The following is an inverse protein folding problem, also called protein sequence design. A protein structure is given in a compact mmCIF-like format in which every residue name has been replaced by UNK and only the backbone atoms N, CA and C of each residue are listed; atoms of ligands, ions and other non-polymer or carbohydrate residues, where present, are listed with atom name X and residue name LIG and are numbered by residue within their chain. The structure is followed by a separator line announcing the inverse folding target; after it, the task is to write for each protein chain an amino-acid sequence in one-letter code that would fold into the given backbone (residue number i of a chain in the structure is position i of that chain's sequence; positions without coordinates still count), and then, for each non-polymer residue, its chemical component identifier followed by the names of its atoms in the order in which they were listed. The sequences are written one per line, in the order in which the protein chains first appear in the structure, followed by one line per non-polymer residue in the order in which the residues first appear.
data_IF_289477986131
#
_entry.id   IF_289477986131
#
_cell.length_a   1.000
_cell.length_b   1.000
_cell.length_c   1.000
_cell.angle_alpha   90.00
_cell.angle_beta   90.00
_cell.angle_gamma   90.00
#
_symmetry.space_group_name_H-M   'P 1'
#
loop_
_entity.id
_entity.type
_entity.pdbx_description
1 polymer ?
#
# COMPACT_ATOMS: atom_id res chain seq x y z
N UNK A 1 18.12 -23.05 3.07
CA UNK A 1 17.08 -23.50 4.07
C UNK A 1 17.19 -25.26 4.48
N UNK A 2 17.05 -25.68 5.53
CA UNK A 2 16.56 -27.19 6.07
C UNK A 2 15.54 -27.36 6.45
N UNK A 3 14.80 -28.75 5.87
CA UNK A 3 13.34 -29.59 6.23
C UNK A 3 13.89 -30.16 7.31
N UNK A 4 13.47 -30.50 8.35
CA UNK A 4 14.13 -31.58 9.47
C UNK A 4 13.19 -32.39 9.29
N UNK A 5 13.20 -33.83 9.26
CA UNK A 5 12.68 -35.15 9.64
C UNK A 5 12.60 -35.02 11.28
N UNK A 6 11.57 -34.98 11.75
CA UNK A 6 11.18 -34.85 13.59
C UNK A 6 11.44 -36.87 13.87
N UNK A 7 10.58 -37.63 12.63
CA UNK A 7 10.79 -38.89 13.57
C UNK A 7 11.64 -39.67 13.01
N UNK A 8 12.30 -39.42 12.31
CA UNK A 8 13.39 -40.10 11.48
C UNK A 8 15.26 -39.45 12.16
N UNK A 9 15.20 -37.90 12.56
CA UNK A 9 16.20 -37.34 13.19
C UNK A 9 16.87 -36.83 12.11
N UNK A 10 16.70 -36.56 10.84
CA UNK A 10 16.86 -35.84 9.39
C UNK A 10 17.31 -34.63 9.17
N UNK A 11 18.05 -34.40 8.83
CA UNK A 11 17.95 -33.13 8.39
C UNK A 11 18.42 -32.82 6.98
N UNK A 12 17.33 -32.22 5.61
CA UNK A 12 17.50 -32.69 4.49
C UNK A 12 17.99 -30.86 3.71
N UNK A 13 18.74 -31.09 2.88
CA UNK A 13 18.53 -29.53 2.58
C UNK A 13 17.58 -29.09 1.56
N UNK A 14 16.91 -28.26 1.45
CA UNK A 14 16.11 -27.74 0.29
C UNK A 14 16.93 -26.83 -0.55
N UNK A 15 16.74 -27.40 -2.20
CA UNK A 15 17.58 -26.57 -3.12
C UNK A 15 16.14 -25.11 -3.33
N UNK A 16 17.18 -24.06 -3.11
CA UNK A 16 17.06 -22.76 -3.67
C UNK A 16 16.26 -22.87 -5.38
N UNK A 17 15.42 -22.42 -5.53
CA UNK A 17 14.83 -22.46 -7.18
C UNK A 17 14.15 -21.14 -7.71
N UNK A 18 13.98 -20.80 -8.75
CA UNK A 18 13.29 -19.69 -9.08
C UNK A 18 12.22 -19.74 -9.56
N UNK A 19 11.26 -19.30 -9.51
CA UNK A 19 9.97 -19.30 -10.42
C UNK A 19 9.61 -19.97 -11.92
N UNK A 20 10.55 -18.89 -12.42
CA UNK A 20 11.34 -19.22 -13.59
C UNK A 20 11.51 -20.63 -14.20
N UNK A 21 12.42 -20.81 -13.41
CA UNK A 21 13.31 -22.41 -13.46
C UNK A 21 11.46 -23.34 -13.48
N UNK A 22 10.38 -23.04 -12.78
CA UNK A 22 9.49 -24.27 -12.35
C UNK A 22 8.67 -24.09 -13.33
N UNK A 23 8.68 -22.75 -14.54
CA UNK A 23 7.90 -22.31 -15.38
C UNK A 23 6.42 -21.74 -15.06
N UNK A 24 6.57 -20.74 -13.58
CA UNK A 24 5.65 -20.69 -12.72
C UNK A 24 5.37 -19.21 -13.04
N UNK A 25 4.31 -18.50 -13.16
CA UNK A 25 3.66 -17.26 -14.00
C UNK A 25 3.66 -16.50 -12.60
N UNK A 26 3.83 -15.11 -12.95
CA UNK A 26 3.26 -13.99 -12.08
C UNK A 26 1.96 -13.91 -11.47
N UNK A 27 0.98 -13.77 -12.87
CA UNK A 27 -0.36 -13.76 -13.01
C UNK A 27 -1.40 -15.11 -12.55
N UNK A 28 -0.63 -16.44 -13.11
CA UNK A 28 -1.43 -17.35 -12.82
C UNK A 28 -0.93 -18.31 -11.40
N UNK A 29 0.09 -17.79 -11.17
CA UNK A 29 0.58 -18.92 -9.90
C UNK A 29 0.65 -17.64 -8.88
N UNK A 30 1.60 -17.31 -8.90
CA UNK A 30 2.02 -16.00 -7.65
C UNK A 30 0.93 -15.50 -6.84
N UNK A 31 0.64 -14.19 -8.02
CA UNK A 31 -0.89 -13.64 -7.74
C UNK A 31 -2.28 -14.48 -7.16
N UNK A 32 -2.26 -15.51 -8.03
CA UNK A 32 -3.58 -16.39 -7.22
C UNK A 32 -2.90 -16.91 -6.04
N UNK A 33 -2.15 -17.16 -5.34
CA UNK A 33 -1.63 -17.80 -4.08
C UNK A 33 -2.09 -16.38 -3.17
N UNK A 34 -1.39 -15.11 -3.70
CA UNK A 34 -1.57 -13.96 -2.76
C UNK A 34 -2.85 -13.80 -2.44
N UNK A 35 -3.89 -14.26 -3.48
CA UNK A 35 -5.04 -13.63 -3.53
C UNK A 35 -6.03 -14.94 -2.60
N UNK A 36 -5.44 -15.76 -2.70
CA UNK A 36 -5.90 -16.91 -1.71
C UNK A 36 -5.55 -16.91 -0.61
N UNK A 37 -4.12 -16.56 -0.38
CA UNK A 37 -3.54 -16.52 1.32
C UNK A 37 -2.85 -15.07 1.32
N UNK A 38 -3.74 -14.00 1.50
CA UNK A 38 -3.01 -12.77 1.69
C UNK A 38 -1.81 -12.61 2.81
N UNK A 39 -2.42 -13.48 3.87
CA UNK A 39 -1.46 -13.58 5.29
C UNK A 39 -0.11 -13.85 5.19
N UNK A 40 0.22 -14.30 3.43
CA UNK A 40 1.71 -14.57 3.32
C UNK A 40 2.76 -13.08 3.22
N UNK A 41 1.53 -11.76 3.40
CA UNK A 41 2.41 -10.69 2.97
C UNK A 41 2.37 -10.62 4.39
N UNK A 42 2.44 -11.29 5.44
CA UNK A 42 2.76 -10.82 7.15
C UNK A 42 2.13 -9.79 7.60
N UNK A 43 0.76 -9.39 7.21
CA UNK A 43 0.17 -8.17 7.72
C UNK A 43 -1.79 -8.97 6.99
N UNK A 44 -3.20 -8.74 8.01
CA UNK A 44 -4.21 -8.94 7.64
C UNK A 44 -4.79 -8.17 6.33
N UNK A 45 -4.58 -8.66 5.52
CA UNK A 45 -5.12 -7.98 3.94
C UNK A 45 -6.45 -8.84 3.81
N UNK A 46 -7.94 -7.68 3.50
CA UNK A 46 -9.04 -8.31 2.63
C UNK A 46 -8.51 -7.90 0.80
N UNK A 47 -8.65 -8.79 0.12
CA UNK A 47 -8.05 -8.70 -1.15
C UNK A 47 -9.46 -8.25 -1.87
N UNK A 48 -10.01 -6.84 -2.18
CA UNK A 48 -10.97 -6.44 -3.16
C UNK A 48 -10.91 -6.51 -4.16
N UNK A 49 -10.19 -6.46 -5.01
CA UNK A 49 -9.63 -6.64 -6.51
C UNK A 49 -8.16 -7.14 -7.20
N UNK A 50 -9.07 -7.65 -8.14
CA UNK A 50 -7.37 -8.71 -9.10
C UNK A 50 -7.15 -8.07 -10.42
N UNK A 51 -6.32 -8.12 -11.06
CA UNK A 51 -6.09 -7.66 -12.74
C UNK A 51 -7.09 -6.89 -12.90
N UNK A 52 -7.41 -5.36 -12.03
CA UNK A 52 -8.20 -4.22 -11.97
C UNK A 52 -7.42 -3.04 -13.46
N UNK A 53 -7.99 -2.87 -14.12
CA UNK A 53 -8.18 -2.17 -15.48
C UNK A 53 -8.43 -0.37 -14.96
N UNK A 54 -7.17 0.57 -14.55
CA UNK A 54 -7.28 1.69 -14.04
C UNK A 54 -7.93 2.55 -15.33
N UNK A 55 -8.23 3.89 -15.12
CA UNK A 55 -8.53 5.13 -15.79
C UNK A 55 -7.52 5.26 -17.02
N UNK A 56 -6.43 5.28 -16.42
CA UNK A 56 -5.05 5.22 -17.95
C UNK A 56 -5.00 3.90 -18.30
N UNK A 57 -5.74 3.11 -18.36
CA UNK A 57 -5.77 1.96 -19.44
C UNK A 57 -4.82 0.53 -18.43
N UNK A 58 -3.98 1.22 -17.34
CA UNK A 58 -2.56 0.16 -16.90
C UNK A 58 -3.75 -0.45 -15.91
N UNK A 59 -2.94 -1.87 -15.56
CA UNK A 59 -3.38 -2.91 -14.75
C UNK A 59 -2.53 -3.30 -13.80
N UNK A 60 -3.75 -2.82 -12.08
CA UNK A 60 -3.37 -3.28 -11.23
C UNK A 60 -3.03 -4.77 -10.67
N UNK A 61 -2.19 -5.17 -10.26
CA UNK A 61 -2.05 -7.09 -9.94
C UNK A 61 -3.27 -6.79 -9.12
N UNK A 62 -3.30 -6.50 -7.53
CA UNK A 62 -4.04 -7.02 -6.32
C UNK A 62 -4.21 -5.74 -5.58
N UNK A 63 -5.52 -5.42 -5.45
CA UNK A 63 -6.13 -4.29 -4.38
C UNK A 63 -6.57 -4.73 -3.18
N UNK A 64 -5.96 -4.27 -2.29
CA UNK A 64 -6.69 -4.67 -0.72
C UNK A 64 -6.73 -4.02 0.46
N UNK A 65 -7.81 -4.26 1.07
CA UNK A 65 -7.80 -3.07 2.51
C UNK A 65 -7.26 -3.64 3.98
N UNK A 66 -6.66 -2.71 4.73
CA UNK A 66 -6.18 -2.77 5.51
C UNK A 66 -7.49 -3.22 6.33
N UNK A 67 -7.04 -3.19 8.13
CA UNK A 67 -8.25 -3.67 9.08
C UNK A 67 -8.17 -2.01 9.60
N UNK A 68 -7.46 -1.30 8.90
CA UNK A 68 -7.99 0.29 9.52
C UNK A 68 -8.75 1.25 8.28
N UNK A 69 -8.96 0.53 7.00
CA UNK A 69 -9.87 1.02 6.05
C UNK A 69 -9.02 1.80 4.71
N UNK A 70 -7.28 1.36 4.85
CA UNK A 70 -7.09 1.86 3.94
C UNK A 70 -6.57 1.18 2.66
N UNK A 71 -6.55 1.63 1.68
CA UNK A 71 -6.11 0.93 0.55
C UNK A 71 -4.31 0.32 0.27
N UNK A 72 -4.18 -0.51 0.11
CA UNK A 72 -2.99 -1.54 -0.09
C UNK A 72 -3.03 -2.07 -1.80
N UNK A 73 -2.03 -1.61 -2.29
CA UNK A 73 -1.80 -1.86 -3.48
C UNK A 73 -0.53 -2.62 -3.43
N UNK A 74 -0.65 -4.08 -3.99
CA UNK A 74 -0.26 -5.04 -4.13
C UNK A 74 0.49 -5.26 -5.41
N UNK A 75 1.96 -4.92 -5.84
CA UNK A 75 2.27 -5.09 -7.41
C UNK A 75 2.97 -5.92 -7.05
N UNK A 76 3.31 -7.25 -7.78
CA UNK A 76 3.81 -8.39 -7.95
C UNK A 76 5.08 -8.56 -9.17
N UNK A 77 5.72 -8.94 -8.57
CA UNK A 77 7.41 -9.51 -9.76
C UNK A 77 7.88 -10.70 -9.90
N UNK A 78 8.19 -11.69 -10.55
CA UNK A 78 7.65 -13.14 -10.41
C UNK A 78 9.11 -13.58 -9.83
N UNK A 79 10.25 -12.91 -10.38
CA UNK A 79 11.57 -13.23 -10.00
C UNK A 79 12.43 -11.47 -9.60
N UNK A 80 12.96 -11.00 -10.43
CA UNK A 80 13.64 -9.99 -9.79
C UNK A 80 13.18 -8.30 -10.26
N UNK A 81 12.73 -7.26 -9.09
CA UNK A 81 12.24 -6.14 -9.71
C UNK A 81 12.51 -5.91 -10.56
N UNK A 82 11.91 -5.39 -11.63
CA UNK A 82 12.08 -4.52 -12.69
C UNK A 82 12.57 -3.26 -12.49
N UNK A 83 13.35 -2.37 -13.08
CA UNK A 83 13.43 -1.19 -13.14
C UNK A 83 12.40 -0.24 -12.94
N UNK A 84 11.95 0.54 -11.83
CA UNK A 84 10.84 1.27 -12.10
C UNK A 84 9.14 0.84 -11.50
N UNK A 85 9.40 -0.62 -10.78
CA UNK A 85 8.43 -0.89 -9.96
C UNK A 85 7.62 0.12 -9.28
N UNK A 86 8.47 0.48 -8.27
CA UNK A 86 8.12 1.29 -7.32
C UNK A 86 7.16 2.54 -7.93
N UNK A 87 7.84 2.96 -8.56
CA UNK A 87 7.06 4.32 -9.64
C UNK A 87 5.81 3.81 -10.34
N UNK A 88 5.75 2.58 -10.70
CA UNK A 88 4.47 1.85 -11.54
C UNK A 88 3.54 2.07 -9.99
N UNK A 89 3.90 1.32 -9.05
CA UNK A 89 2.55 1.35 -7.50
C UNK A 89 2.40 2.83 -7.31
N UNK A 90 3.57 3.74 -7.67
CA UNK A 90 2.95 5.15 -6.93
C UNK A 90 2.03 5.76 -7.73
N UNK A 91 2.12 4.92 -9.39
CA UNK A 91 0.90 5.80 -10.15
C UNK A 91 -0.44 5.30 -9.95
N UNK A 92 -0.19 3.82 -9.73
CA UNK A 92 -1.47 3.22 -9.52
C UNK A 92 -2.15 3.54 -7.64
N UNK A 93 -1.29 3.68 -6.97
CA UNK A 93 -1.70 4.58 -5.33
C UNK A 93 -2.26 5.57 -5.65
N UNK A 94 -1.46 6.76 -6.44
CA UNK A 94 -2.16 7.94 -7.22
C UNK A 94 -3.67 8.02 -7.53
N UNK A 95 -3.76 6.52 -8.70
CA UNK A 95 -5.20 6.85 -8.71
C UNK A 95 -6.12 6.18 -8.10
N UNK A 96 -6.11 5.24 -7.29
CA UNK A 96 -6.46 4.53 -6.13
C UNK A 96 -6.70 5.74 -5.05
N UNK A 97 -5.97 6.88 -4.59
CA UNK A 97 -6.57 7.85 -3.85
C UNK A 97 -7.96 8.67 -4.02
N UNK A 98 -7.93 8.55 -5.21
CA UNK A 98 -9.36 9.68 -5.18
C UNK A 98 -10.56 8.51 -5.59
N UNK A 99 -10.41 7.31 -4.87
CA UNK A 99 -11.41 6.01 -5.06
C UNK A 99 -12.58 6.93 -3.68
N UNK A 100 -13.98 6.46 -4.75
CA UNK A 100 -14.57 6.91 -3.48
C UNK A 100 -15.22 5.70 -2.78
N UNK A 101 -15.84 5.40 -1.50
CA UNK A 101 -16.65 4.28 -0.79
C UNK A 101 -17.40 3.61 -1.77
N UNK A 102 -18.06 4.18 -2.50
CA UNK A 102 -18.62 4.02 -3.72
C UNK A 102 -18.39 2.51 -4.67
N UNK A 103 -17.02 3.66 -5.34
CA UNK A 103 -16.36 2.66 -6.35
C UNK A 103 -15.76 2.00 -5.70
N UNK A 104 -15.31 1.32 -4.22
CA UNK A 104 -14.44 0.75 -3.44
C UNK A 104 -15.10 -0.69 -3.37
N UNK A 105 -16.70 -0.54 -2.91
CA UNK A 105 -17.93 -1.16 -2.60
C UNK A 105 -18.08 -2.01 -4.54
N UNK A 106 -18.22 -1.06 -5.31
CA UNK A 106 -18.42 -1.71 -6.61
C UNK A 106 -17.49 -2.63 -7.08
N UNK A 107 -15.91 -2.45 -7.06
CA UNK A 107 -14.68 -2.82 -7.28
C UNK A 107 -14.66 -4.08 -6.33
N UNK A 108 -15.22 -4.26 -5.50
CA UNK A 108 -14.86 -5.63 -4.42
C UNK A 108 -16.61 -6.23 -4.47
N UNK A 109 -17.42 -5.45 -4.91
CA UNK A 109 -18.65 -6.45 -5.32
C UNK A 109 -18.72 -7.21 -6.72
N UNK A 110 -17.56 -6.97 -7.45
CA UNK A 110 -17.33 -7.03 -8.91
C UNK A 110 -16.41 -8.37 -9.25
N UNK A 111 -15.34 -8.64 -8.06
CA UNK A 111 -14.31 -9.27 -7.83
C UNK A 111 -15.26 -10.60 -6.97
N UNK A 112 -15.91 -10.06 -6.10
CA UNK A 112 -16.58 -11.24 -5.37
C UNK A 112 -17.66 -12.36 -6.37
N UNK A 113 -18.53 -11.23 -7.44
CA UNK A 113 -19.36 -11.82 -8.47
C UNK A 113 -18.71 -12.85 -9.02
N UNK A 114 -17.35 -12.55 -9.24
CA UNK A 114 -16.25 -13.33 -10.07
C UNK A 114 -16.05 -14.61 -9.82
N UNK A 115 -15.98 -14.72 -7.79
CA UNK A 115 -14.70 -15.80 -7.05
C UNK A 115 -16.14 -16.37 -6.22
N UNK A 116 -17.10 -15.68 -6.04
CA UNK A 116 -18.13 -16.21 -5.05
C UNK A 116 -19.08 -16.14 -5.24
N UNK A 117 -20.15 -16.59 -5.30
CA UNK A 117 -21.87 -16.38 -5.06
C UNK A 117 -22.59 -16.06 -3.89
N UNK A 118 -23.28 -15.06 -3.82
CA UNK A 118 -24.16 -14.56 -2.89
C UNK A 118 -23.57 -14.05 -1.67
N UNK A 119 -22.03 -13.11 -1.97
CA UNK A 119 -21.15 -12.15 -0.97
C UNK A 119 -21.71 -10.89 -0.90
N UNK A 120 -22.24 -9.95 -0.32
CA UNK A 120 -22.05 -8.76 0.13
C UNK A 120 -20.74 -7.99 0.28
N UNK A 121 -20.21 -6.95 -0.93
CA UNK A 121 -18.74 -6.69 -0.46
C UNK A 121 -19.06 -5.52 1.04
N UNK A 122 -20.30 -4.79 1.06
CA UNK A 122 -20.25 -3.33 2.43
C UNK A 122 -20.16 -4.51 3.60
N UNK A 123 -20.89 -5.48 3.32
CA UNK A 123 -20.90 -6.66 5.18
C UNK A 123 -19.52 -7.10 5.24
N UNK A 124 -18.97 -7.83 3.81
CA UNK A 124 -17.54 -8.48 4.65
C UNK A 124 -16.12 -7.26 4.51
N UNK A 125 -16.50 -6.19 4.11
CA UNK A 125 -15.30 -5.13 4.47
C UNK A 125 -16.07 -4.65 5.84
N UNK A 126 -17.35 -4.33 6.51
CA UNK A 126 -17.22 -3.96 7.64
C UNK A 126 -16.94 -5.25 8.78
N UNK A 127 -17.34 -6.46 8.54
CA UNK A 127 -16.96 -7.46 9.09
C UNK A 127 -15.16 -7.67 9.27
N UNK A 128 -14.26 -7.18 8.32
CA UNK A 128 -13.12 -7.54 8.17
C UNK A 128 -12.40 -6.06 9.24
N UNK A 129 -13.00 -4.83 9.54
CA UNK A 129 -12.46 -3.55 9.91
C UNK A 129 -12.60 -4.00 11.45
N UNK A 130 -11.26 -3.09 11.93
CA UNK A 130 -11.38 -3.21 13.49
C UNK A 130 -12.37 -2.50 14.39
N UNK A 131 -12.21 -1.38 13.85
CA UNK A 131 -13.64 -0.44 14.13
C UNK A 131 -14.56 -0.33 13.35
N UNK A 132 -16.02 -0.68 14.13
CA UNK A 132 -17.15 -0.74 13.20
C UNK A 132 -17.53 0.56 12.95
N UNK A 133 -17.10 2.16 13.54
CA UNK A 133 -17.39 3.01 12.97
C UNK A 133 -16.84 2.89 11.47
N UNK A 134 -17.52 3.04 10.42
CA UNK A 134 -17.27 3.46 9.66
C UNK A 134 -17.04 5.03 8.93
N UNK A 135 -15.97 5.54 9.57
CA UNK A 135 -14.87 6.57 8.87
C UNK A 135 -14.62 5.97 7.63
N UNK A 136 -15.19 6.95 6.88
CA UNK A 136 -14.21 7.31 5.67
C UNK A 136 -13.33 6.01 5.21
N UNK A 137 -13.93 5.50 3.99
CA UNK A 137 -12.32 3.77 3.94
C UNK A 137 -11.59 4.97 2.82
N UNK A 138 -10.21 4.62 2.87
CA UNK A 138 -9.43 4.91 1.35
C UNK A 138 -8.52 6.93 2.53
N UNK A 139 -8.56 6.45 3.55
CA UNK A 139 -7.74 7.87 4.20
C UNK A 139 -6.36 7.88 3.79
N UNK A 140 -5.80 6.77 3.69
CA UNK A 140 -4.38 6.60 3.57
C UNK A 140 -4.24 5.24 2.78
N UNK A 141 -3.43 5.30 1.54
CA UNK A 141 -2.82 4.65 0.20
C UNK A 141 -1.29 3.69 0.88
N UNK A 142 -1.13 2.65 1.09
CA UNK A 142 -0.37 1.98 1.38
C UNK A 142 0.14 0.81 -0.02
N UNK A 143 1.26 0.72 -0.07
CA UNK A 143 2.13 -0.32 -1.21
C UNK A 143 2.93 -1.63 -0.81
N UNK A 144 2.35 -2.85 -1.45
CA UNK A 144 3.21 -3.53 -0.95
C UNK A 144 3.95 -4.31 -2.47
N UNK A 145 5.36 -3.94 -2.06
CA UNK A 145 6.08 -4.68 -3.50
C UNK A 145 6.63 -6.29 -3.34
N UNK A 146 6.07 -7.17 -4.46
CA UNK A 146 6.63 -7.94 -3.71
C UNK A 146 7.30 -8.87 -5.11
N UNK A 147 8.76 -9.43 -4.98
CA UNK A 147 9.46 -9.85 -5.85
C UNK A 147 10.48 -10.81 -5.24
N UNK A 148 11.07 -11.70 -5.70
CA UNK A 148 12.01 -12.77 -5.62
C UNK A 148 13.25 -12.29 -5.12
N UNK A 149 13.91 -10.81 -5.71
CA UNK A 149 15.05 -10.03 -5.34
C UNK A 149 14.52 -8.13 -5.66
N UNK A 150 15.30 -7.42 -5.49
CA UNK A 150 15.06 -5.98 -5.40
C UNK A 150 16.25 -5.71 -5.64
N UNK A 151 16.67 -4.77 -6.66
CA UNK A 151 18.15 -4.07 -7.01
C UNK A 151 18.08 -3.18 -5.69
N UNK A 152 19.21 -2.36 -6.07
CA UNK A 152 19.61 -1.22 -4.93
C UNK A 152 19.20 -0.12 -5.06
N UNK A 153 18.55 0.24 -6.46
CA UNK A 153 17.71 1.69 -6.74
C UNK A 153 16.85 1.41 -6.38
N UNK A 154 16.14 0.33 -6.50
CA UNK A 154 14.55 0.59 -5.94
C UNK A 154 14.20 0.44 -4.16
N UNK A 155 15.48 -0.47 -3.51
CA UNK A 155 15.45 -0.15 -1.92
C UNK A 155 15.65 0.78 -1.64
N UNK A 156 16.72 1.57 -2.30
CA UNK A 156 16.86 3.67 -1.85
C UNK A 156 15.87 4.05 -2.04
N UNK A 157 14.85 4.10 -3.30
CA UNK A 157 14.13 4.78 -3.91
C UNK A 157 12.72 4.52 -2.45
N UNK A 158 12.98 3.14 -2.54
CA UNK A 158 11.61 3.21 -1.10
C UNK A 158 11.87 3.30 0.05
N UNK A 159 13.64 3.33 0.56
CA UNK A 159 13.69 3.71 1.67
C UNK A 159 13.49 5.58 1.61
N UNK A 160 13.68 6.17 0.97
CA UNK A 160 13.54 7.74 1.09
C UNK A 160 12.29 7.93 0.42
N UNK A 161 11.38 7.04 0.13
CA UNK A 161 9.88 8.12 -0.14
C UNK A 161 9.17 7.16 1.36
N UNK A 162 9.47 6.22 1.65
CA UNK A 162 9.30 5.68 3.30
C UNK A 162 9.61 7.18 4.58
N UNK A 163 10.66 7.87 3.75
CA UNK A 163 11.55 8.40 5.10
C UNK A 163 10.31 10.03 4.51
N UNK A 164 9.97 10.22 3.58
CA UNK A 164 9.18 11.63 2.96
C UNK A 164 7.61 11.00 3.50
N UNK A 165 7.23 9.72 4.36
CA UNK A 165 5.96 9.26 4.86
C UNK A 165 5.26 8.45 3.87
N UNK A 166 5.63 8.10 2.63
CA UNK A 166 4.32 6.63 2.30
C UNK A 166 4.73 5.93 2.66
N UNK A 167 3.81 4.58 2.96
CA UNK A 167 4.34 3.41 3.45
C UNK A 167 4.41 2.95 2.55
N UNK A 168 5.62 1.76 2.52
CA UNK A 168 6.06 1.23 1.14
C UNK A 168 6.69 0.14 2.11
N UNK A 169 6.00 -1.03 1.60
CA UNK A 169 6.43 -2.59 2.20
C UNK A 169 7.41 -3.42 0.75
N UNK A 170 8.58 -3.71 1.34
CA UNK A 170 9.17 -4.62 0.05
C UNK A 170 9.02 -5.77 0.75
N UNK A 171 8.48 -7.06 0.29
CA UNK A 171 8.43 -8.31 0.50
C UNK A 171 9.51 -9.40 -0.32
N UNK A 172 10.32 -9.98 0.31
CA UNK A 172 11.30 -11.31 -0.89
C UNK A 172 10.09 -12.34 -0.77
N UNK A 173 9.79 -13.13 -1.70
CA UNK A 173 9.47 -14.57 -1.56
C UNK A 173 10.79 -15.40 -2.53
N UNK A 174 11.03 -16.28 -1.17
CA UNK A 174 12.05 -16.87 -1.83
C UNK A 174 11.32 -18.51 -2.12
N UNK A 175 12.03 -19.34 -2.81
CA UNK A 175 11.61 -20.30 -3.17
C UNK A 175 12.42 -21.68 -3.56
N UNK A 176 11.91 -22.78 -2.72
CA UNK A 176 13.01 -23.85 -2.37
C UNK A 176 11.98 -25.44 -2.94
N UNK A 177 12.93 -26.16 -3.35
CA UNK A 177 12.36 -27.47 -3.66
C UNK A 177 13.17 -28.47 -2.59
N UNK A 178 11.67 -29.41 -2.01
CA UNK A 178 12.02 -30.44 -1.49
C UNK A 178 12.75 -31.51 -2.56
N UNK A 179 13.59 -32.50 -1.68
CA UNK A 179 13.77 -33.67 -2.32
C UNK A 179 12.34 -34.27 -3.34
N UNK A 180 11.22 -34.28 -2.36
CA UNK A 180 10.49 -34.71 -3.26
C UNK A 180 9.44 -33.96 -4.22
N UNK A 181 10.07 -33.07 -4.45
CA UNK A 181 9.79 -31.81 -5.60
C UNK A 181 8.20 -31.31 -4.90
N UNK A 182 8.02 -30.50 -3.88
CA UNK A 182 7.44 -29.88 -2.93
C UNK A 182 7.98 -28.53 -2.96
N UNK A 183 7.04 -27.80 -3.30
CA UNK A 183 7.37 -26.15 -3.78
C UNK A 183 7.26 -25.68 -1.99
N UNK A 184 8.20 -25.35 -1.67
CA UNK A 184 8.40 -24.34 -0.65
C UNK A 184 8.66 -22.70 -0.63
N UNK A 185 7.73 -22.13 0.04
CA UNK A 185 7.69 -20.62 -0.01
C UNK A 185 8.27 -20.17 1.37
N UNK A 186 9.22 -19.07 1.21
CA UNK A 186 9.35 -18.36 2.54
C UNK A 186 9.53 -16.32 2.71
N UNK A 187 8.22 -15.64 2.48
CA UNK A 187 8.28 -14.91 2.63
C UNK A 187 9.11 -14.21 3.63
N UNK A 188 9.62 -13.01 2.92
CA UNK A 188 10.55 -11.90 4.07
C UNK A 188 10.37 -10.48 4.20
N UNK A 189 9.88 -10.09 4.69
CA UNK A 189 9.72 -8.38 4.63
C UNK A 189 11.39 -8.05 4.84
N UNK A 190 11.48 -7.47 4.10
CA UNK A 190 13.06 -6.05 3.73
C UNK A 190 13.03 -4.99 3.98
N UNK A 191 11.62 -4.17 3.72
CA UNK A 191 11.54 -2.77 3.93
C UNK A 191 10.26 -2.48 4.11
N UNK A 192 10.33 -1.71 5.58
CA UNK A 192 10.96 -1.51 6.20
C UNK A 192 11.89 -3.21 6.87
N UNK A 193 12.61 -3.24 7.99
CA UNK A 193 12.49 -4.51 8.61
C UNK A 193 11.95 -3.90 9.85
N UNK A 194 11.76 -5.67 9.98
CA UNK A 194 10.36 -5.50 11.07
C UNK A 194 10.46 -5.24 12.43
N UNK A 195 11.94 -5.36 12.99
CA UNK A 195 12.41 -4.71 13.62
C UNK A 195 12.58 -3.00 13.99
N UNK A 196 12.47 -2.32 13.21
CA UNK A 196 12.65 -1.19 12.78
C UNK A 196 10.99 -0.34 12.72
N UNK A 197 9.83 -1.09 12.25
CA UNK A 197 8.62 -0.52 12.23
C UNK A 197 8.04 0.29 12.95
N UNK A 198 8.09 -0.37 14.38
CA UNK A 198 7.37 0.26 15.36
C UNK A 198 8.04 2.13 15.51
N UNK A 199 9.08 2.22 15.62
CA UNK A 199 10.67 2.99 15.39
C UNK A 199 10.24 4.19 14.22
N UNK A 200 9.82 3.49 13.03
CA UNK A 200 9.49 4.38 11.91
C UNK A 200 8.22 5.00 11.83
N UNK A 201 7.39 4.22 12.30
CA UNK A 201 5.80 4.79 12.57
C UNK A 201 5.99 6.14 13.27
N UNK A 202 6.30 5.66 14.60
CA UNK A 202 6.57 6.79 15.79
C UNK A 202 6.98 8.06 14.78
N UNK A 203 8.13 7.44 14.49
CA UNK A 203 8.76 9.04 13.71
C UNK A 203 7.77 9.80 12.65
N UNK A 204 7.14 8.74 11.97
CA UNK A 204 5.89 9.18 11.16
C UNK A 204 5.07 10.37 11.84
N UNK A 205 4.52 9.91 13.01
CA UNK A 205 3.52 9.99 13.83
C UNK A 205 4.30 12.11 14.33
N UNK A 206 5.50 11.60 14.55
CA UNK A 206 5.66 13.07 15.66
C UNK A 206 6.39 14.17 14.28
N UNK A 207 6.09 13.65 13.32
CA UNK A 207 6.55 14.41 12.18
C UNK A 207 5.24 15.32 11.23
N UNK A 208 4.29 14.62 11.78
CA UNK A 208 2.78 15.05 11.20
C UNK A 208 2.38 15.91 12.78
N UNK A 209 3.08 15.76 13.76
CA UNK A 209 2.43 16.17 14.93
C UNK A 209 3.38 17.69 14.69
N UNK A 210 4.24 18.42 14.46
CA UNK A 210 5.20 18.90 14.64
C UNK A 210 5.00 19.68 13.35
N UNK A 211 4.30 19.35 12.01
CA UNK A 211 4.05 19.50 10.93
C UNK A 211 2.58 20.82 11.37
N UNK A 212 1.55 20.14 12.05
CA UNK A 212 0.59 20.89 12.53
C UNK A 212 0.72 21.98 13.63
N UNK A 213 1.82 21.95 14.33
CA UNK A 213 1.83 23.03 15.33
C UNK A 213 2.50 23.51 14.43
N UNK A 214 3.75 23.65 13.84
CA UNK A 214 4.06 24.77 12.87
C UNK A 214 3.24 25.54 12.15
N UNK A 215 2.29 24.96 11.72
CA UNK A 215 1.09 25.44 10.65
C UNK A 215 0.33 26.40 11.57
N UNK A 216 -0.09 25.72 12.41
CA UNK A 216 -0.99 26.53 13.62
C UNK A 216 0.21 27.64 14.15
N UNK A 217 1.10 27.83 14.16
CA UNK A 217 1.84 28.64 14.82
C UNK A 217 1.99 29.69 13.68
N UNK A 218 2.46 29.38 12.80
CA UNK A 218 2.31 30.34 11.51
C UNK A 218 0.91 31.06 11.03
N UNK A 219 0.32 30.24 11.54
CA UNK A 219 -1.55 30.66 11.30
C UNK A 219 -1.79 31.91 12.80
N UNK A 220 -1.08 31.85 13.73
CA UNK A 220 -1.03 33.00 14.55
C UNK A 220 -0.79 33.66 14.82
N UNK A 221 0.80 34.13 13.44
CA UNK A 221 1.31 35.49 13.31
C UNK A 221 0.56 35.97 12.48
N UNK A 222 -0.47 35.88 11.57
CA UNK A 222 -1.67 36.80 11.08
C UNK A 222 -2.59 37.26 11.94
N UNK A 223 -2.03 38.17 12.18
CA UNK A 223 -3.13 39.39 13.00
C UNK A 223 -3.64 40.27 12.37
N UNK A 224 -5.31 39.66 11.21
CA UNK A 224 -5.81 40.56 10.58
C UNK A 224 -7.10 41.16 11.17
N UNK A 225 -5.95 42.35 10.93
CA UNK A 225 -7.26 43.56 11.77
C UNK A 225 -8.85 42.91 11.23
N UNK A 226 -9.96 43.22 12.00
CA UNK A 226 -10.94 43.01 11.48
C UNK A 226 -11.73 44.50 11.09
N UNK A 227 -11.63 44.60 10.24
CA UNK A 227 -12.06 45.85 9.69
C UNK A 227 -13.31 45.75 9.49
N UNK A 228 -14.15 46.43 10.27
CA UNK A 228 -15.71 46.73 9.59
C UNK A 228 -16.45 47.18 8.36
N UNK A 229 -17.58 46.25 7.69
CA UNK A 229 -17.75 46.74 6.18
C UNK A 229 -17.14 47.97 5.89
N UNK A 230 -17.70 48.77 6.83
CA UNK A 230 -17.36 50.29 6.22
C UNK A 230 -16.08 50.94 6.15
N UNK A 231 -15.02 50.50 7.14
CA UNK A 231 -13.87 50.65 7.17
C UNK A 231 -13.55 50.08 5.90
N UNK A 232 -13.47 48.61 4.96
CA UNK A 232 -13.47 48.19 3.80
C UNK A 232 -13.45 48.81 2.91
N UNK A 233 -14.73 49.44 2.94
CA UNK A 233 -15.05 50.06 1.77
C UNK A 233 -14.42 51.57 1.38
N UNK A 234 -14.20 52.08 2.62
CA UNK A 234 -12.86 53.17 2.67
C UNK A 234 -11.69 53.13 2.22
N UNK A 235 -11.39 52.10 2.23
CA UNK A 235 -9.89 51.69 2.11
C UNK A 235 -9.89 51.33 0.76
N UNK A 236 -11.01 50.59 0.50
CA UNK A 236 -11.03 50.18 -0.97
C UNK A 236 -11.14 51.73 -2.10
N UNK A 237 -12.38 52.48 -1.42
CA UNK A 237 -11.75 53.56 -2.14
C UNK A 237 -10.83 54.51 -2.37
N UNK A 238 -10.27 54.49 -1.42
CA UNK A 238 -8.81 54.93 -1.36
C UNK A 238 -7.85 54.59 -1.75
N UNK A 239 -8.18 53.04 -2.10
CA UNK A 239 -6.87 52.48 -3.04
C UNK A 239 -7.14 52.55 -4.49
N UNK A 240 -8.48 52.49 -4.67
CA UNK A 240 -9.06 52.75 -6.26
C UNK A 240 -8.47 54.56 -6.99
N UNK A 241 -8.78 55.53 -5.74
CA UNK A 241 -8.70 56.74 -6.12
C UNK A 241 -6.94 57.16 -6.39
N UNK A 242 -6.27 56.19 -5.85
CA UNK A 242 -4.59 56.52 -6.18
C UNK A 242 -4.20 55.86 -7.28
N UNK A 243 -4.75 54.47 -8.07
CA UNK A 243 -4.65 54.08 -9.54
C UNK A 243 -5.32 54.54 -10.39
N UNK A 244 -5.68 55.93 -10.30
CA UNK A 244 -6.38 56.73 -10.86
C UNK A 244 -5.82 58.32 -11.42
N UNK A 245 -4.78 58.48 -11.21
CA UNK A 245 -3.50 59.38 -11.32
C UNK A 245 -2.47 59.07 -11.76
#
# INVERSE_FOLDING_TARGET
MYQIDIRNKKMNKLNATTFSELNLSERYDIQEWIDDTPEILGEKLLIIGKEIILPSGIRLDLLAIDENGNLVIIELKRDTSGNYVEWQAIKYASYCSAFTDEEIFKIYQDYLNKKYNDKDAKREIENFLVTFEMEKLNKEQRIILVSRDFNSDVASAVLWLNDKGLDIKCIKINSFLSENNELLIYPTQIIPLPEAEDFIKRKAIQRKENSLQQYDADRISFDVPEYSLDELKIKLSDFLSKQSN
#
